data_IF_640625262976
#
_entry.id   IF_640625262976
#
_cell.length_a   1.000
_cell.length_b   1.000
_cell.length_c   1.000
_cell.angle_alpha   90.00
_cell.angle_beta   90.00
_cell.angle_gamma   90.00
#
_symmetry.space_group_name_H-M   'P 1'
#
loop_
_entity.id
_entity.type
_entity.pdbx_description
1 polymer ?
#
# COMPACT_ATOMS: atom_id res chain seq x y z
N UNK A 1 -8.28 6.88 -31.62
CA UNK A 1 -8.28 6.40 -31.09
C UNK A 1 -7.78 6.94 -29.41
N UNK A 2 -8.72 7.04 -28.49
CA UNK A 2 -9.04 7.63 -27.00
C UNK A 2 -7.57 7.22 -26.38
N UNK A 3 -6.91 7.76 -26.34
CA UNK A 3 -5.61 7.51 -24.73
C UNK A 3 -6.33 8.29 -23.98
N UNK A 4 -7.50 6.75 -23.37
CA UNK A 4 -7.77 7.49 -21.71
C UNK A 4 -5.96 6.94 -21.16
N UNK A 5 -4.90 7.86 -20.96
CA UNK A 5 -4.26 7.73 -19.56
C UNK A 5 -5.17 8.23 -18.71
N UNK A 6 -5.55 6.95 -18.13
CA UNK A 6 -6.11 6.61 -16.74
C UNK A 6 -5.24 8.15 -15.92
N UNK A 7 -5.84 9.37 -15.64
CA UNK A 7 -5.80 10.04 -14.66
C UNK A 7 -5.51 9.85 -13.53
N UNK A 8 -4.09 9.97 -13.19
CA UNK A 8 -3.86 9.26 -11.59
C UNK A 8 -4.23 10.40 -10.95
N UNK A 9 -4.30 9.95 -9.75
CA UNK A 9 -4.98 11.30 -8.35
C UNK A 9 -3.89 12.15 -8.51
N UNK A 10 -3.94 13.30 -7.85
CA UNK A 10 -3.33 14.39 -7.47
C UNK A 10 -2.78 14.10 -5.83
N UNK A 11 -3.12 13.07 -5.49
CA UNK A 11 -3.15 13.17 -4.10
C UNK A 11 -4.62 13.56 -3.17
N UNK A 12 -4.45 13.97 -1.67
CA UNK A 12 -3.21 13.31 -0.76
C UNK A 12 -2.86 12.03 -0.91
N UNK A 13 -1.72 11.46 -0.81
CA UNK A 13 -1.36 9.84 -1.17
C UNK A 13 -1.31 9.12 0.86
N UNK A 14 -1.52 8.15 0.63
CA UNK A 14 -1.14 7.34 2.28
C UNK A 14 0.14 6.64 2.06
N UNK A 15 0.92 6.13 2.55
CA UNK A 15 1.18 4.81 3.07
C UNK A 15 1.36 4.77 4.24
N UNK A 16 0.46 3.42 4.63
CA UNK A 16 0.30 2.53 5.80
C UNK A 16 1.32 1.65 5.39
N UNK A 17 1.71 1.33 6.83
CA UNK A 17 2.97 0.60 7.64
C UNK A 17 3.26 0.34 8.97
N UNK A 18 4.12 -0.56 9.58
CA UNK A 18 4.57 -0.29 10.83
C UNK A 18 5.64 0.28 10.88
N UNK A 19 6.37 0.44 9.73
CA UNK A 19 7.81 1.43 9.96
C UNK A 19 7.64 2.76 10.91
N UNK A 20 8.79 2.93 11.37
CA UNK A 20 8.84 3.78 12.04
C UNK A 20 9.71 5.28 11.22
N UNK A 21 9.10 6.56 10.64
CA UNK A 21 9.08 7.10 9.47
C UNK A 21 9.59 8.88 10.16
N UNK A 22 10.30 9.33 9.53
CA UNK A 22 10.22 10.55 10.15
C UNK A 22 9.76 11.40 9.01
N UNK A 23 8.76 12.43 9.27
CA UNK A 23 8.68 13.80 8.64
C UNK A 23 9.97 14.31 7.76
N UNK A 24 9.39 14.50 6.55
CA UNK A 24 10.92 14.95 5.98
C UNK A 24 11.98 14.01 4.96
N UNK A 25 11.68 12.81 6.51
CA UNK A 25 12.71 11.36 5.31
C UNK A 25 11.69 11.17 3.80
N UNK A 26 12.88 10.56 3.22
CA UNK A 26 12.83 9.63 1.89
C UNK A 26 12.39 8.28 2.07
N UNK A 27 11.44 7.74 1.77
CA UNK A 27 11.27 6.43 1.91
C UNK A 27 12.01 5.84 0.33
N UNK A 28 12.72 5.07 0.28
CA UNK A 28 13.30 4.84 -0.93
C UNK A 28 12.66 3.18 -1.28
N UNK A 29 12.61 2.54 -1.98
CA UNK A 29 12.35 1.27 -2.66
C UNK A 29 13.14 0.04 -2.04
N UNK A 30 12.98 -1.28 -2.34
CA UNK A 30 13.77 -2.14 -2.15
C UNK A 30 13.67 -2.54 -0.74
N UNK A 31 12.80 -2.40 0.37
CA UNK A 31 12.58 -3.11 1.67
C UNK A 31 11.87 -3.85 1.61
N UNK A 32 12.00 -4.78 2.44
CA UNK A 32 11.26 -6.27 2.88
C UNK A 32 10.04 -6.00 2.26
N UNK A 33 9.30 -7.59 1.28
CA UNK A 33 7.67 -6.97 1.14
C UNK A 33 6.93 -7.47 2.61
N UNK A 34 6.06 -6.83 2.70
CA UNK A 34 4.55 -7.78 3.88
C UNK A 34 4.45 -8.83 3.06
N UNK A 35 4.08 -9.21 2.07
CA UNK A 35 3.59 -10.35 1.36
C UNK A 35 4.31 -11.33 1.35
N UNK A 36 5.60 -11.42 0.89
CA UNK A 36 6.52 -12.01 0.45
C UNK A 36 7.74 -12.26 0.88
N UNK A 37 8.55 -13.79 0.89
CA UNK A 37 10.06 -13.58 1.39
C UNK A 37 11.00 -12.71 0.88
N UNK A 38 10.68 -11.67 0.20
CA UNK A 38 11.65 -10.67 -0.61
C UNK A 38 12.19 -9.41 -0.11
N UNK A 39 12.22 -8.57 -1.15
CA UNK A 39 12.84 -7.44 -1.20
C UNK A 39 11.67 -6.75 -2.15
N UNK A 40 10.59 -6.10 -1.89
CA UNK A 40 9.83 -5.26 -3.20
C UNK A 40 10.81 -4.36 -3.94
N UNK A 41 10.59 -4.16 -4.99
CA UNK A 41 10.82 -3.54 -6.21
C UNK A 41 10.36 -2.08 -6.20
N UNK A 42 9.55 -1.69 -5.21
CA UNK A 42 8.06 -0.63 -5.43
C UNK A 42 7.92 -0.18 -4.15
N UNK A 43 7.39 1.29 -4.01
CA UNK A 43 6.84 1.14 -2.93
C UNK A 43 5.30 1.28 -3.14
N UNK A 44 4.49 0.93 -2.37
CA UNK A 44 3.20 1.36 -2.49
C UNK A 44 2.34 2.07 -1.25
N UNK A 45 1.70 2.54 -2.30
CA UNK A 45 0.67 3.95 -1.53
C UNK A 45 -0.79 4.07 -1.90
N UNK A 46 -1.31 4.83 -1.51
CA UNK A 46 -2.97 4.58 -2.06
C UNK A 46 -3.35 6.35 -1.92
N UNK A 47 -4.73 6.56 -2.69
CA UNK A 47 -5.27 7.66 -2.64
C UNK A 47 -7.07 7.83 -1.86
N UNK A 48 -7.08 6.71 -1.25
CA UNK A 48 -7.53 6.42 -0.26
C UNK A 48 -6.97 5.63 1.31
N UNK A 49 -8.04 6.35 2.14
CA UNK A 49 -7.33 6.05 3.64
C UNK A 49 -7.88 4.32 3.71
N UNK A 50 -9.06 4.17 3.42
CA UNK A 50 -9.52 2.90 3.68
C UNK A 50 -8.18 1.88 3.18
N UNK A 51 -7.71 1.46 1.99
CA UNK A 51 -6.48 0.95 1.62
C UNK A 51 -5.33 1.15 2.22
N UNK A 52 -5.39 2.21 2.95
CA UNK A 52 -3.86 2.86 3.84
C UNK A 52 -4.07 2.10 5.09
N UNK A 53 -5.02 1.98 5.89
CA UNK A 53 -5.66 1.47 7.06
C UNK A 53 -5.29 -0.16 6.85
N UNK A 54 -5.52 -0.94 5.47
CA UNK A 54 -4.74 -2.27 5.46
C UNK A 54 -3.19 -2.37 5.13
N UNK A 55 -2.63 -1.54 4.61
CA UNK A 55 -1.36 -1.45 4.71
C UNK A 55 -0.71 -1.65 5.74
N UNK A 56 -0.65 -0.81 6.69
CA UNK A 56 -0.88 -0.50 8.16
C UNK A 56 -0.96 -1.94 8.91
N UNK A 57 -2.73 -2.65 9.03
CA UNK A 57 -2.69 -3.29 9.57
C UNK A 57 -2.19 -4.24 9.40
N UNK A 58 -1.77 -4.87 8.00
CA UNK A 58 -1.49 -5.82 7.41
C UNK A 58 0.44 -6.06 7.40
N UNK A 59 0.86 -5.16 7.75
CA UNK A 59 1.98 -4.96 7.82
C UNK A 59 2.92 -6.18 8.35
N UNK A 60 4.00 -6.59 8.29
CA UNK A 60 4.92 -8.00 9.06
C UNK A 60 5.25 -7.69 10.31
N UNK A 61 5.28 -6.26 10.42
CA UNK A 61 6.20 -5.61 11.91
C UNK A 61 5.21 -6.30 12.67
N UNK A 62 5.67 -6.28 14.31
CA UNK A 62 4.72 -6.44 15.24
C UNK A 62 5.03 -4.61 16.22
N UNK A 63 5.56 -3.95 15.54
CA UNK A 63 5.88 -2.61 15.82
C UNK A 63 4.05 -1.69 15.80
N UNK A 64 3.90 -0.53 16.42
CA UNK A 64 2.52 0.17 16.17
C UNK A 64 2.18 0.74 14.59
N UNK A 65 1.05 0.49 14.30
CA UNK A 65 0.44 0.69 12.76
C UNK A 65 0.71 2.27 12.65
N UNK A 66 0.39 2.40 11.40
CA UNK A 66 1.01 4.08 11.77
C UNK A 66 0.30 4.42 9.62
N UNK A 67 -0.03 5.66 9.65
CA UNK A 67 -0.07 5.75 8.27
C UNK A 67 0.30 7.26 8.15
N UNK A 68 1.18 7.43 6.98
CA UNK A 68 1.83 8.93 6.48
C UNK A 68 1.13 9.27 5.12
N UNK A 69 0.80 10.31 5.45
CA UNK A 69 0.95 11.14 4.28
C UNK A 69 2.18 11.87 3.42
N UNK A 70 2.07 11.01 2.24
CA UNK A 70 3.75 11.06 1.41
C UNK A 70 3.25 11.62 0.11
N UNK A 71 4.70 12.65 -0.48
CA UNK A 71 4.51 13.00 -1.94
C UNK A 71 5.37 11.77 -2.70
N UNK A 72 4.83 11.44 -4.57
CA UNK A 72 6.10 10.83 -4.74
C UNK A 72 6.70 11.83 -5.67
N UNK A 73 8.14 11.71 -5.37
CA UNK A 73 9.06 12.42 -6.35
C UNK A 73 9.19 11.86 -7.67
N UNK A 74 8.99 11.26 -8.35
CA UNK A 74 9.34 10.66 -9.51
C UNK A 74 7.67 10.04 -10.08
N UNK A 75 7.73 9.78 -11.23
CA UNK A 75 6.48 8.61 -11.49
C UNK A 75 6.41 7.57 -10.60
N UNK A 76 4.91 7.23 -10.79
CA UNK A 76 4.25 5.83 -10.28
C UNK A 76 3.22 5.47 -11.20
N UNK A 77 2.59 4.26 -10.90
CA UNK A 77 1.28 3.71 -11.93
C UNK A 77 0.57 2.83 -11.05
N UNK A 78 -0.94 2.63 -11.29
CA UNK A 78 -1.75 1.67 -10.46
C UNK A 78 -1.37 0.39 -10.11
N UNK A 79 -1.14 0.06 -8.93
CA UNK A 79 -1.00 -1.07 -8.62
C UNK A 79 -2.06 -2.66 -9.59
N UNK A 80 -0.90 -3.19 -9.94
CA UNK A 80 -1.02 -4.19 -10.63
C UNK A 80 -1.59 -5.59 -9.60
N UNK A 81 -2.29 -5.35 -8.52
CA UNK A 81 -2.17 -6.23 -7.27
C UNK A 81 -3.57 -6.14 -6.98
N UNK A 82 -4.33 -4.57 -7.34
CA UNK A 82 -5.58 -4.55 -6.89
C UNK A 82 -6.35 -3.87 -8.36
N UNK A 83 -5.25 -3.39 -9.03
CA UNK A 83 -5.95 -2.84 -10.83
C UNK A 83 -6.39 -4.15 -11.60
N UNK A 84 -7.91 -3.91 -11.80
CA UNK A 84 -8.27 -4.64 -12.76
C UNK A 84 -8.39 -6.68 -12.28
N UNK A 85 -8.25 -6.43 -10.80
CA UNK A 85 -8.35 -7.70 -10.63
C UNK A 85 -9.79 -8.13 -9.64
N UNK A 86 -10.80 -7.90 -9.03
CA UNK A 86 -11.93 -8.27 -8.37
C UNK A 86 -12.89 -7.47 -9.18
N UNK A 87 -12.65 -5.84 -9.40
CA UNK A 87 -13.16 -5.01 -9.76
C UNK A 87 -12.42 -4.38 -10.97
N UNK A 88 -13.12 -3.64 -12.23
CA UNK A 88 -12.73 -3.30 -13.42
C UNK A 88 -12.13 -1.85 -12.60
N UNK A 89 -11.15 -1.41 -12.92
CA UNK A 89 -9.84 -0.45 -12.57
C UNK A 89 -9.73 -0.19 -11.28
N UNK A 90 -9.18 0.89 -11.12
CA UNK A 90 -8.06 0.99 -9.86
C UNK A 90 -9.33 1.49 -8.92
N UNK A 91 -10.08 0.91 -7.99
CA UNK A 91 -11.53 1.60 -6.96
C UNK A 91 -10.95 1.71 -5.71
N UNK A 92 -9.51 1.21 -5.35
CA UNK A 92 -9.26 1.08 -4.40
C UNK A 92 -7.93 2.73 -4.34
N UNK A 93 -7.90 2.93 -5.32
CA UNK A 93 -7.08 4.12 -6.07
C UNK A 93 -5.15 3.83 -5.16
N UNK A 94 -5.07 2.37 -5.62
CA UNK A 94 -4.12 2.20 -4.65
C UNK A 94 -2.80 2.09 -5.56
N UNK A 95 -1.59 2.86 -6.06
CA UNK A 95 -0.42 3.00 -6.82
C UNK A 95 1.04 2.11 -6.27
N UNK A 96 1.59 2.20 -6.82
CA UNK A 96 3.63 1.67 -6.93
C UNK A 96 4.58 2.95 -7.54
N UNK A 97 5.46 2.87 -6.74
CA UNK A 97 6.61 3.66 -7.55
C UNK A 97 7.79 3.28 -7.34
N UNK A 98 8.53 3.25 -8.27
CA UNK A 98 10.25 3.21 -8.04
C UNK A 98 10.84 4.01 -7.38
N UNK A 99 10.39 5.46 -7.49
CA UNK A 99 10.57 6.76 -7.21
C UNK A 99 10.61 6.95 -5.62
N UNK A 100 11.73 7.64 -4.92
CA UNK A 100 10.92 7.65 -3.34
C UNK A 100 9.91 8.44 -3.01
N UNK A 101 9.30 8.24 -2.23
CA UNK A 101 8.14 8.76 -1.48
C UNK A 101 8.65 9.63 -0.26
N UNK A 102 8.09 10.99 -0.68
CA UNK A 102 9.00 12.13 0.43
C UNK A 102 7.76 11.90 1.87
N UNK A 103 8.06 11.91 2.96
CA UNK A 103 7.08 11.54 4.10
C UNK A 103 7.15 13.01 4.68
N UNK A 104 5.64 13.62 4.58
CA UNK A 104 4.81 14.85 4.41
C UNK A 104 4.37 15.10 5.70
N UNK A 105 3.45 13.90 6.75
CA UNK A 105 2.85 14.36 8.05
C UNK A 105 2.78 12.55 8.42
N UNK A 106 2.23 12.37 9.67
CA UNK A 106 2.07 11.61 9.82
C UNK A 106 0.03 11.64 10.61
N UNK A 107 -0.55 10.64 10.20
CA UNK A 107 -1.81 11.04 10.81
C UNK A 107 -1.88 10.81 11.89
N UNK A 108 -2.39 11.90 13.01
CA UNK A 108 -2.20 11.33 14.64
C UNK A 108 -3.28 10.41 14.57
N UNK A 109 -4.39 10.44 14.17
CA UNK A 109 -5.44 9.32 14.62
C UNK A 109 -6.40 9.38 13.35
N UNK A 110 -6.52 7.42 13.37
CA UNK A 110 -7.52 7.14 12.11
C UNK A 110 -8.07 5.85 13.50
N UNK A 111 -9.61 5.31 12.41
CA UNK A 111 -10.54 4.74 13.15
C UNK A 111 -9.80 3.23 12.11
N UNK A 112 -9.31 2.16 13.15
CA UNK A 112 -8.87 0.39 12.43
C UNK A 112 -9.81 0.25 12.32
N UNK A 113 -9.81 -0.81 10.94
CA UNK A 113 -10.77 -1.97 10.92
C UNK A 113 -10.75 -2.95 12.66
N UNK A 114 -12.42 -3.39 12.91
CA UNK A 114 -12.29 -4.42 13.82
C UNK A 114 -11.22 -5.60 13.61
N UNK A 115 -10.96 -5.80 14.73
CA UNK A 115 -9.80 -7.20 14.87
C UNK A 115 -10.74 -8.41 14.31
N UNK A 116 -12.43 -8.73 14.06
CA UNK A 116 -12.78 -9.46 13.39
C UNK A 116 -12.83 -9.52 11.80
N UNK A 117 -12.92 -7.97 11.48
CA UNK A 117 -12.65 -8.13 9.71
C UNK A 117 -10.81 -8.37 9.44
N UNK A 118 -10.03 -7.82 10.32
CA UNK A 118 -8.12 -8.02 10.36
C UNK A 118 -8.09 -9.16 10.56
N UNK A 119 -8.79 -10.10 11.80
CA UNK A 119 -8.26 -11.51 11.32
C UNK A 119 -8.94 -12.29 10.28
N UNK A 120 -10.33 -11.61 9.66
CA UNK A 120 -10.55 -12.69 8.82
C UNK A 120 -9.94 -12.90 7.34
N UNK A 121 -9.31 -11.27 7.06
CA UNK A 121 -8.87 -11.31 6.20
C UNK A 121 -6.86 -11.29 6.26
N UNK A 122 -6.82 -11.57 7.46
CA UNK A 122 -5.00 -12.41 7.68
C UNK A 122 -5.22 -14.08 7.44
N UNK A 123 -6.53 -14.44 7.60
CA UNK A 123 -6.86 -15.49 7.81
C UNK A 123 -6.86 -16.06 6.41
N UNK A 124 -7.54 -15.15 5.17
CA UNK A 124 -7.58 -15.53 3.96
C UNK A 124 -6.95 -15.21 3.15
N UNK A 125 -6.03 -14.29 3.76
CA UNK A 125 -4.31 -14.49 3.12
C UNK A 125 -3.12 -15.54 3.04
N UNK A 126 -3.54 -16.37 4.56
CA UNK A 126 -3.10 -17.23 4.87
C UNK A 126 -3.24 -18.88 4.34
N UNK A 127 -4.88 -18.76 4.21
CA UNK A 127 -5.30 -19.68 2.63
C UNK A 127 -4.58 -19.93 1.22
N UNK A 128 -4.53 -18.37 1.10
CA UNK A 128 -4.35 -18.07 -0.44
C UNK A 128 -2.58 -18.40 -0.35
N UNK A 129 -1.96 -18.02 0.28
CA UNK A 129 -0.64 -18.63 0.54
C UNK A 129 -0.40 -20.22 1.24
N UNK A 130 -1.01 -20.99 1.53
CA UNK A 130 -1.09 -22.60 1.63
C UNK A 130 -1.28 -23.02 0.19
N UNK A 131 -2.14 -22.52 -0.40
CA UNK A 131 -3.16 -22.86 -1.97
C UNK A 131 -2.00 -22.50 -3.08
N UNK A 132 -1.02 -21.85 -2.77
CA UNK A 132 0.09 -21.32 -3.64
C UNK A 132 -0.09 -20.35 -4.37
N UNK A 133 -1.50 -19.52 -4.66
CA UNK A 133 -2.73 -18.31 -5.25
C UNK A 133 -2.17 -17.48 -4.59
N UNK A 134 -1.01 -16.93 -3.83
CA UNK A 134 -0.68 -15.58 -3.64
C UNK A 134 0.69 -15.10 -3.96
N UNK A 135 0.17 -14.63 -5.96
CA UNK A 135 0.90 -14.14 -6.85
C UNK A 135 1.01 -12.69 -6.02
N UNK A 136 1.91 -11.85 -5.99
CA UNK A 136 2.33 -10.65 -6.29
C UNK A 136 2.87 -10.64 -7.09
N UNK A 137 2.77 -9.17 -7.89
CA UNK A 137 3.06 -8.71 -9.06
C UNK A 137 3.87 -7.42 -8.43
N UNK A 138 5.02 -7.72 -8.46
CA UNK A 138 6.25 -6.20 -7.80
C UNK A 138 7.30 -6.09 -9.04
#
# INVERSE_FOLDING_TARGET
MNDKKDLLDNGPFFHGTKAELKVGELLEPHHLSNYQDKKSNYIYFTATLDAAKWGAELATSKTKERIYIVEPLGDFENDPNLTDKRFPGNPTRSYRSKSPLKIIAELGSWERHSDEEINHMLTSLKKLREQGKAVIYD
#
